data_IF_602648218750
#
_entry.id   IF_602648218750
#
_cell.length_a   1.000
_cell.length_b   1.000
_cell.length_c   1.000
_cell.angle_alpha   90.00
_cell.angle_beta   90.00
_cell.angle_gamma   90.00
#
_symmetry.space_group_name_H-M   'P 1'
#
loop_
_entity.id
_entity.type
_entity.pdbx_description
1 polymer ?
#
# COMPACT_ATOMS: atom_id res chain seq x y z
N UNK A 1 40.69 46.29 -8.98
CA UNK A 1 40.41 44.69 -8.59
C UNK A 1 38.98 44.81 -8.81
N UNK A 2 38.74 44.27 -9.67
CA UNK A 2 37.20 43.61 -10.01
C UNK A 2 36.87 42.20 -8.79
N UNK A 3 35.63 43.32 -7.97
CA UNK A 3 35.00 41.93 -7.23
C UNK A 3 34.05 41.13 -8.00
N UNK A 4 34.19 40.10 -8.17
CA UNK A 4 33.21 39.31 -8.79
C UNK A 4 32.23 39.04 -7.66
N UNK A 5 31.13 38.97 -7.74
CA UNK A 5 29.83 38.91 -6.72
C UNK A 5 29.18 37.46 -7.31
N UNK A 6 29.89 36.53 -6.54
CA UNK A 6 28.85 35.17 -6.61
C UNK A 6 27.56 35.70 -6.40
N UNK A 7 26.61 35.18 -7.13
CA UNK A 7 25.10 34.89 -7.41
C UNK A 7 24.78 33.74 -7.01
N UNK A 8 25.13 33.10 -5.64
CA UNK A 8 24.66 32.22 -5.46
C UNK A 8 22.71 31.98 -6.14
N UNK A 9 22.33 31.18 -6.58
CA UNK A 9 21.25 31.11 -8.07
C UNK A 9 20.97 29.83 -6.18
N UNK A 10 20.12 29.78 -5.48
CA UNK A 10 19.09 28.92 -4.89
C UNK A 10 18.74 28.65 -5.81
N UNK A 11 18.89 27.61 -6.60
CA UNK A 11 17.46 26.56 -6.94
C UNK A 11 16.55 26.06 -6.34
N UNK A 12 15.40 26.91 -5.84
CA UNK A 12 14.36 26.84 -4.97
C UNK A 12 13.48 25.79 -5.87
N UNK A 13 13.82 24.53 -5.78
CA UNK A 13 13.63 22.88 -6.29
C UNK A 13 11.68 23.66 -5.56
N UNK A 14 11.13 23.71 -6.60
CA UNK A 14 9.79 23.70 -6.71
C UNK A 14 9.11 22.27 -6.54
N UNK A 15 9.29 21.47 -5.45
CA UNK A 15 8.94 19.74 -5.02
C UNK A 15 7.63 20.07 -5.60
N UNK A 16 6.97 19.92 -6.46
CA UNK A 16 6.10 20.23 -6.91
C UNK A 16 4.92 18.79 -6.58
N UNK A 17 4.50 18.86 -5.41
CA UNK A 17 2.85 18.38 -5.48
C UNK A 17 2.91 16.59 -5.41
N UNK A 18 3.93 16.40 -5.41
CA UNK A 18 4.09 14.61 -5.60
C UNK A 18 3.45 13.54 -4.05
N UNK A 19 2.02 13.29 -3.96
CA UNK A 19 1.52 13.01 -3.16
C UNK A 19 0.30 12.13 -3.61
N UNK A 20 0.37 11.16 -4.26
CA UNK A 20 -0.82 10.51 -4.76
C UNK A 20 -0.87 9.02 -5.19
N UNK A 21 -0.22 8.42 -4.56
CA UNK A 21 -0.02 6.62 -4.83
C UNK A 21 -1.21 6.32 -3.54
N UNK A 22 -2.58 6.01 -3.57
CA UNK A 22 -3.13 5.37 -2.84
C UNK A 22 -3.47 4.57 -3.50
N UNK A 23 -4.24 3.50 -3.03
CA UNK A 23 -4.45 1.78 -3.72
C UNK A 23 -5.05 1.83 -4.85
N UNK A 24 -4.26 1.02 -6.07
CA UNK A 24 -5.37 0.44 -7.77
C UNK A 24 -5.25 -0.48 -7.63
N UNK A 25 -6.61 -0.76 -8.35
CA UNK A 25 -7.38 -2.00 -8.58
C UNK A 25 -6.80 -2.19 -10.01
N UNK A 26 -7.42 -3.46 -10.52
CA UNK A 26 -7.43 -4.00 -12.24
C UNK A 26 -9.08 -4.26 -12.20
N UNK A 27 -9.84 -3.41 -12.66
CA UNK A 27 -11.11 -4.03 -12.68
C UNK A 27 -11.66 -3.83 -14.35
N UNK A 28 -11.74 -5.32 -13.89
CA UNK A 28 -12.54 -6.11 -15.72
C UNK A 28 -13.80 -6.36 -15.49
N UNK A 29 -14.45 -6.17 -17.14
CA UNK A 29 -15.75 -6.48 -17.69
C UNK A 29 -15.72 -7.37 -18.42
N UNK A 30 -16.13 -8.70 -18.07
CA UNK A 30 -16.34 -9.84 -18.91
C UNK A 30 -17.36 -10.43 -18.88
N UNK A 31 -18.33 -10.41 -20.17
CA UNK A 31 -19.46 -11.27 -20.14
C UNK A 31 -20.64 -10.93 -19.12
N UNK A 32 -20.51 -10.01 -19.13
CA UNK A 32 -21.56 -9.24 -17.67
C UNK A 32 -20.61 -9.58 -16.43
N UNK A 33 -19.69 -10.04 -16.05
CA UNK A 33 -19.48 -9.84 -14.59
C UNK A 33 -18.32 -9.26 -14.57
N UNK A 34 -18.13 -8.40 -13.29
CA UNK A 34 -17.34 -7.54 -12.86
C UNK A 34 -15.95 -7.98 -12.01
N UNK A 35 -15.15 -8.26 -12.10
CA UNK A 35 -13.65 -8.94 -11.42
C UNK A 35 -12.93 -7.59 -10.86
N UNK A 36 -12.78 -7.68 -9.55
CA UNK A 36 -11.85 -6.21 -9.25
C UNK A 36 -10.51 -6.82 -8.33
N UNK A 37 -9.78 -6.79 -9.05
CA UNK A 37 -8.37 -7.47 -7.82
C UNK A 37 -7.16 -6.10 -7.84
N UNK A 38 -7.29 -6.23 -6.30
CA UNK A 38 -5.84 -5.16 -6.18
C UNK A 38 -4.72 -5.76 -6.84
N UNK A 39 -4.05 -4.40 -7.11
CA UNK A 39 -3.36 -4.67 -8.21
C UNK A 39 -1.65 -5.19 -8.12
N UNK A 40 -1.79 -4.92 -6.30
CA UNK A 40 -0.59 -5.19 -5.48
C UNK A 40 -0.55 -6.85 -5.55
N UNK A 41 -1.65 -7.21 -5.54
CA UNK A 41 -1.95 -9.18 -5.97
C UNK A 41 -1.76 -9.33 -7.62
N UNK A 42 -2.11 -8.61 -8.25
CA UNK A 42 -2.26 -8.89 -9.71
C UNK A 42 -0.60 -8.51 -10.32
N UNK A 43 0.15 -8.10 -9.81
CA UNK A 43 1.36 -7.86 -10.13
C UNK A 43 2.28 -8.93 -9.59
N UNK A 44 1.65 -9.60 -8.67
CA UNK A 44 2.53 -10.79 -8.20
C UNK A 44 1.79 -12.16 -8.52
N UNK A 45 3.14 -12.74 -8.88
CA UNK A 45 2.68 -14.31 -8.78
C UNK A 45 3.17 -15.54 -7.93
N UNK A 46 2.58 -15.73 -7.15
CA UNK A 46 2.96 -16.83 -6.13
C UNK A 46 1.60 -17.45 -5.68
N UNK A 47 1.78 -18.65 -4.79
CA UNK A 47 0.44 -19.30 -4.15
C UNK A 47 0.21 -18.25 -2.96
N UNK A 48 -0.86 -18.24 -3.42
CA UNK A 48 -2.03 -16.95 -2.55
C UNK A 48 -1.91 -17.90 -0.87
N UNK A 49 -1.88 -17.47 0.38
CA UNK A 49 -2.68 -18.14 1.98
C UNK A 49 -3.61 -18.29 1.69
N UNK A 50 -4.46 -19.80 2.13
CA UNK A 50 -5.77 -19.75 1.93
C UNK A 50 -5.97 -19.02 3.35
N UNK A 51 -7.06 -18.49 2.89
CA UNK A 51 -7.91 -16.62 4.22
C UNK A 51 -9.29 -17.53 4.36
N UNK A 52 -9.45 -17.67 5.45
CA UNK A 52 -10.85 -18.74 6.25
C UNK A 52 -11.66 -17.52 5.79
N UNK A 53 -12.00 -16.05 6.56
CA UNK A 53 -12.64 -15.55 6.87
C UNK A 53 -13.05 -14.68 5.38
N UNK A 54 -14.74 -14.02 5.07
CA UNK A 54 -15.02 -13.46 4.30
C UNK A 54 -15.27 -11.92 5.10
N UNK A 55 -14.60 -11.56 6.00
CA UNK A 55 -14.64 -10.89 6.80
C UNK A 55 -13.37 -9.83 6.93
N UNK A 56 -13.32 -8.60 5.74
CA UNK A 56 -11.85 -7.92 5.66
C UNK A 56 -11.13 -7.38 6.90
N UNK A 57 -11.90 -7.39 8.24
CA UNK A 57 -11.16 -7.07 9.13
C UNK A 57 -10.66 -8.37 10.10
N UNK A 58 -11.33 -9.77 10.01
CA UNK A 58 -10.86 -10.78 10.37
C UNK A 58 -9.50 -11.17 9.42
N UNK A 59 -9.20 -10.88 7.95
CA UNK A 59 -8.35 -10.68 7.33
C UNK A 59 -7.33 -10.37 7.54
N UNK A 60 -7.21 -9.01 7.70
CA UNK A 60 -6.63 -7.99 8.21
C UNK A 60 -5.68 -8.58 9.36
N UNK A 61 -6.40 -9.27 10.26
CA UNK A 61 -5.96 -9.69 11.87
C UNK A 61 -5.10 -10.63 11.68
N UNK A 62 -5.86 -11.83 11.21
CA UNK A 62 -5.20 -13.31 10.38
C UNK A 62 -3.61 -12.76 9.71
N UNK A 63 -3.82 -11.81 9.10
CA UNK A 63 -2.15 -11.38 8.39
C UNK A 63 -1.41 -10.91 9.15
N UNK A 64 -1.81 -10.09 10.13
CA UNK A 64 -0.94 -9.04 11.01
C UNK A 64 -0.90 -10.21 12.24
N UNK A 65 -1.60 -11.45 12.77
CA UNK A 65 -1.03 -12.24 13.33
C UNK A 65 -0.08 -13.00 12.55
N UNK A 66 0.25 -13.48 11.52
CA UNK A 66 1.19 -13.99 10.62
C UNK A 66 2.54 -13.17 11.08
N UNK A 67 2.09 -12.24 10.30
CA UNK A 67 3.46 -10.96 10.65
C UNK A 67 4.09 -11.03 12.17
N UNK A 68 3.09 -10.98 13.29
CA UNK A 68 3.43 -10.87 14.46
C UNK A 68 4.50 -11.98 15.08
N UNK A 69 4.31 -13.93 14.46
CA UNK A 69 5.35 -14.79 14.18
C UNK A 69 6.70 -14.38 14.26
N UNK A 70 7.05 -13.30 13.13
CA UNK A 70 8.12 -13.38 12.66
C UNK A 70 8.90 -11.39 12.92
N UNK A 71 7.89 -10.65 12.99
CA UNK A 71 8.10 -9.53 13.58
C UNK A 71 6.94 -8.49 13.65
N UNK A 72 7.48 -8.92 15.64
CA UNK A 72 6.04 -8.27 16.57
C UNK A 72 6.05 -7.00 16.65
N UNK A 73 7.42 -6.37 16.84
CA UNK A 73 6.95 -5.00 16.62
C UNK A 73 6.86 -4.33 15.54
N UNK A 74 6.65 -4.82 14.10
CA UNK A 74 5.68 -4.32 12.80
C UNK A 74 4.89 -4.90 12.55
N UNK A 75 4.61 -5.67 12.97
CA UNK A 75 2.71 -5.82 13.34
C UNK A 75 2.34 -5.03 14.29
N UNK A 76 2.71 -4.94 15.34
CA UNK A 76 2.14 -4.19 16.55
C UNK A 76 1.94 -3.10 15.71
N UNK A 77 3.03 -2.39 15.39
CA UNK A 77 2.93 -0.75 14.83
C UNK A 77 1.95 -0.79 13.42
N UNK A 78 1.74 -1.87 12.96
CA UNK A 78 0.53 -1.74 11.74
C UNK A 78 -0.65 -1.72 12.49
N UNK A 79 -0.70 -3.17 13.37
CA UNK A 79 -2.14 -3.14 14.30
C UNK A 79 -2.49 -1.60 14.68
N UNK A 80 -1.92 -0.75 15.49
CA UNK A 80 -1.98 0.74 16.05
C UNK A 80 -2.19 1.33 14.70
N UNK A 81 -1.69 1.32 13.68
CA UNK A 81 -1.62 2.30 12.05
C UNK A 81 -2.84 1.92 11.52
N UNK A 82 -3.64 0.60 11.75
CA UNK A 82 -5.07 0.44 11.05
C UNK A 82 -6.01 0.74 11.52
N UNK A 83 -5.99 0.89 13.56
CA UNK A 83 -6.92 1.57 14.39
C UNK A 83 -7.11 2.97 14.01
N UNK A 84 -5.98 3.80 13.51
CA UNK A 84 -6.02 5.29 13.36
C UNK A 84 -6.53 5.81 11.82
N UNK A 85 -6.12 4.57 11.26
CA UNK A 85 -6.59 4.73 9.86
C UNK A 85 -7.85 4.93 9.37
N UNK A 86 -9.17 4.07 9.98
CA UNK A 86 -9.69 4.18 9.75
C UNK A 86 -10.87 5.03 9.84
N UNK A 87 -10.09 6.09 11.14
CA UNK A 87 -11.32 7.69 11.29
C UNK A 87 -10.12 8.66 10.27
N UNK A 88 -9.00 8.32 9.76
CA UNK A 88 -8.64 9.32 8.52
C UNK A 88 -9.61 8.76 7.57
N UNK A 89 -10.07 7.91 6.69
CA UNK A 89 -10.66 7.64 6.08
C UNK A 89 -11.96 8.52 5.57
N UNK A 90 -12.47 8.73 4.56
CA UNK A 90 -13.18 9.51 3.86
C UNK A 90 -14.38 8.57 2.89
N UNK A 91 -15.41 7.96 2.91
CA UNK A 91 -15.45 7.20 1.58
C UNK A 91 -16.51 8.46 1.19
N UNK A 92 -16.43 8.40 -0.20
CA UNK A 92 -17.31 9.10 -1.60
C UNK A 92 -17.89 8.82 -2.89
N UNK A 93 -18.93 8.28 -2.68
CA UNK A 93 -19.91 7.82 -3.48
C UNK A 93 -20.12 8.83 -5.15
N UNK A 94 -20.09 8.06 -6.42
CA UNK A 94 -20.17 9.17 -7.53
C UNK A 94 -19.24 9.42 -8.16
N UNK A 95 -17.60 9.22 -7.82
CA UNK A 95 -16.92 9.49 -7.83
C UNK A 95 -15.47 8.84 -8.66
N UNK A 96 -14.96 9.31 -9.51
CA UNK A 96 -13.90 8.86 -10.36
C UNK A 96 -12.27 9.36 -9.62
N UNK A 97 -11.68 8.50 -8.95
CA UNK A 97 -10.58 9.03 -8.37
C UNK A 97 -9.53 9.29 -9.29
N UNK A 98 -8.87 10.37 -9.87
CA UNK A 98 -7.66 10.50 -10.54
C UNK A 98 -6.47 10.04 -10.73
N UNK A 99 -6.27 8.63 -11.53
CA UNK A 99 -4.93 8.57 -11.71
C UNK A 99 -4.06 8.90 -11.20
N UNK A 100 -2.90 8.84 -10.15
CA UNK A 100 -1.88 9.55 -10.03
C UNK A 100 -0.62 8.80 -10.59
N UNK A 101 0.25 9.69 -11.07
CA UNK A 101 1.36 9.98 -12.45
C UNK A 101 2.32 9.47 -10.88
N UNK A 102 2.50 9.01 -9.70
CA UNK A 102 3.60 8.19 -8.92
C UNK A 102 3.21 6.99 -9.06
N UNK A 103 2.11 6.58 -9.17
CA UNK A 103 1.79 4.92 -9.36
C UNK A 103 3.00 4.00 -9.89
N UNK A 104 3.47 4.57 -11.15
CA UNK A 104 4.80 3.35 -11.67
C UNK A 104 3.71 2.29 -12.15
N UNK A 105 3.26 2.28 -12.87
CA UNK A 105 2.62 0.30 -12.76
C UNK A 105 3.19 0.04 -13.90
N UNK A 106 3.79 -1.19 -13.58
CA UNK A 106 5.42 -1.81 -14.34
C UNK A 106 4.09 -2.66 -15.07
N UNK A 107 2.99 -2.46 -15.36
CA UNK A 107 1.82 -3.73 -16.08
C UNK A 107 0.60 -2.71 -16.23
N UNK A 108 0.14 -2.74 -17.73
CA UNK A 108 -1.35 -2.22 -17.90
C UNK A 108 -2.05 -3.45 -18.84
N UNK A 109 -3.05 -4.25 -18.16
CA UNK A 109 -3.85 -5.10 -18.76
C UNK A 109 -4.12 -5.39 -20.24
N UNK A 110 -3.86 -6.21 -20.56
CA UNK A 110 -3.52 -6.73 -22.49
C UNK A 110 -5.50 -6.44 -22.46
N UNK A 111 -5.98 -7.18 -21.83
CA UNK A 111 -7.81 -6.91 -22.45
C UNK A 111 -8.10 -5.40 -22.41
N UNK A 112 -8.73 -4.97 -23.37
CA UNK A 112 -9.60 -3.83 -23.25
C UNK A 112 -10.57 -4.12 -22.51
N UNK A 113 -10.88 -4.98 -21.91
CA UNK A 113 -12.15 -5.00 -21.26
C UNK A 113 -11.58 -4.99 -19.01
N UNK A 114 -10.24 -4.77 -19.30
CA UNK A 114 -10.11 -4.53 -17.68
C UNK A 114 -8.98 -3.01 -17.99
N UNK A 115 -9.36 -2.29 -16.97
CA UNK A 115 -9.34 -1.21 -16.82
C UNK A 115 -8.18 -1.08 -14.95
N UNK A 116 -6.90 -0.02 -15.23
CA UNK A 116 -6.47 0.33 -13.87
C UNK A 116 -7.63 1.65 -13.30
N UNK A 117 -8.15 1.47 -12.26
CA UNK A 117 -8.50 2.68 -10.89
C UNK A 117 -8.42 2.82 -9.68
N UNK A 118 -8.12 4.06 -9.51
CA UNK A 118 -7.58 4.00 -7.87
C UNK A 118 -9.01 4.45 -7.30
N UNK A 119 -8.74 3.34 -6.41
CA UNK A 119 -9.56 3.54 -5.26
C UNK A 119 -9.70 3.82 -4.43
N UNK A 120 -8.05 4.36 -3.86
CA UNK A 120 -7.44 5.14 -2.55
C UNK A 120 -6.94 6.51 -3.29
N UNK A 121 -6.79 7.95 -2.60
CA UNK A 121 -6.14 8.75 -2.91
C UNK A 121 -5.54 9.04 -1.54
N UNK A 122 -4.44 9.53 -0.96
CA UNK A 122 -4.15 10.35 -0.10
C UNK A 122 -4.57 11.97 -0.40
N UNK A 123 -5.14 13.37 0.70
CA UNK A 123 -5.11 14.20 0.45
C UNK A 123 -4.03 14.95 1.16
N UNK A 124 -3.56 16.52 0.37
CA UNK A 124 -2.79 17.24 0.74
C UNK A 124 -3.17 17.99 1.92
N UNK A 125 -4.39 17.95 2.15
CA UNK A 125 -5.02 19.04 3.22
C UNK A 125 -5.72 18.43 4.08
N UNK A 126 -5.46 18.53 5.85
CA UNK A 126 -5.83 17.61 7.05
C UNK A 126 -6.76 18.74 7.54
N UNK A 127 -7.51 19.66 7.00
CA UNK A 127 -8.45 20.23 7.69
C UNK A 127 -8.94 19.95 8.49
N UNK A 128 -9.76 18.63 8.08
CA UNK A 128 -10.81 17.56 8.88
C UNK A 128 -10.43 16.42 9.54
N UNK A 129 -8.74 16.57 9.42
CA UNK A 129 -8.56 15.13 10.30
C UNK A 129 -8.56 13.71 9.00
N UNK A 130 -9.34 14.10 7.99
CA UNK A 130 -9.41 12.91 6.98
C UNK A 130 -8.43 13.43 5.93
N UNK A 131 -7.59 12.14 5.97
CA UNK A 131 -6.50 11.92 5.40
C UNK A 131 -6.17 11.13 3.80
N UNK A 132 -7.33 10.30 3.99
CA UNK A 132 -7.57 9.47 2.01
C UNK A 132 -8.79 9.39 2.39
N UNK A 133 -9.27 9.51 0.60
CA UNK A 133 -10.67 9.63 0.19
C UNK A 133 -10.80 7.84 -0.57
N UNK A 134 -11.63 7.31 -0.16
CA UNK A 134 -11.70 5.71 -0.39
C UNK A 134 -13.01 6.03 -1.65
N UNK A 135 -13.15 5.29 -3.03
CA UNK A 135 -14.11 5.41 -3.95
C UNK A 135 -14.89 4.46 -3.04
N UNK A 136 -16.46 4.85 -2.92
CA UNK A 136 -17.39 3.89 -2.19
C UNK A 136 -17.69 2.97 -3.04
N UNK A 137 -17.79 3.46 -4.20
CA UNK A 137 -18.49 2.37 -5.35
C UNK A 137 -17.53 0.88 -5.74
N UNK A 138 -16.56 1.21 -5.96
CA UNK A 138 -15.34 0.26 -5.87
C UNK A 138 -15.21 -0.58 -4.72
N UNK A 139 -15.31 0.17 -3.71
CA UNK A 139 -15.07 -0.62 -2.25
C UNK A 139 -16.36 -1.57 -1.91
N UNK A 140 -17.47 -1.20 -2.18
CA UNK A 140 -18.49 -2.32 -2.05
C UNK A 140 -19.12 -3.47 -2.86
N UNK A 141 -18.14 -2.97 -4.10
CA UNK A 141 -18.18 -4.32 -4.72
C UNK A 141 -16.55 -5.17 -4.70
N UNK A 142 -15.63 -4.93 -3.71
CA UNK A 142 -14.70 -5.11 -3.83
C UNK A 142 -14.91 -6.50 -3.07
N UNK A 143 -14.16 -7.74 -3.70
CA UNK A 143 -13.96 -8.64 -2.70
C UNK A 143 -13.10 -8.46 -0.91
N UNK A 144 -13.72 -9.13 -0.28
CA UNK A 144 -13.43 -8.99 1.45
C UNK A 144 -11.74 -8.98 1.27
N UNK A 145 -10.83 -9.61 0.50
CA UNK A 145 -9.95 -10.11 0.39
C UNK A 145 -8.90 -9.00 -0.46
N UNK A 146 -9.61 -7.87 -1.12
CA UNK A 146 -9.23 -7.00 -2.68
C UNK A 146 -9.34 -6.05 -0.93
N UNK A 147 -9.93 -5.38 -0.13
CA UNK A 147 -10.17 -5.05 1.16
C UNK A 147 -9.25 -4.74 1.94
N UNK A 148 -8.90 -6.00 2.34
CA UNK A 148 -8.03 -6.19 3.49
C UNK A 148 -6.79 -6.11 3.01
N UNK A 149 -6.53 -6.17 1.42
CA UNK A 149 -5.29 -6.11 1.11
C UNK A 149 -5.09 -4.62 0.64
N UNK A 150 -5.64 -4.09 0.33
CA UNK A 150 -5.99 -2.30 0.06
C UNK A 150 -6.07 -1.32 1.20
N UNK A 151 -6.20 -1.87 2.76
CA UNK A 151 -5.93 -1.20 3.89
C UNK A 151 -4.33 -1.67 4.07
N UNK A 152 -3.75 -2.76 4.21
CA UNK A 152 -2.35 -3.22 4.07
C UNK A 152 -1.72 -1.98 3.44
N UNK A 153 -2.04 -1.74 1.65
CA UNK A 153 -1.13 -1.09 1.11
C UNK A 153 -1.47 0.25 1.51
N UNK A 154 -2.44 0.99 2.41
CA UNK A 154 -2.04 2.55 2.65
C UNK A 154 -1.21 2.24 4.07
N UNK A 155 -1.79 0.92 5.24
CA UNK A 155 -0.85 1.00 6.54
C UNK A 155 0.95 1.16 5.92
N UNK A 156 1.49 -0.04 4.77
CA UNK A 156 2.08 -0.58 4.38
C UNK A 156 3.19 0.92 3.61
N UNK A 157 2.34 1.17 2.25
CA UNK A 157 3.23 2.49 2.12
C UNK A 157 3.00 3.53 2.73
N UNK A 158 2.07 4.24 4.08
CA UNK A 158 2.34 5.06 4.85
C UNK A 158 3.70 5.08 5.54
N UNK A 159 3.67 3.88 6.08
CA UNK A 159 5.16 3.44 6.91
C UNK A 159 6.25 3.82 6.06
N UNK A 160 6.03 3.10 4.63
CA UNK A 160 7.62 3.33 4.03
C UNK A 160 7.69 4.70 3.54
N UNK A 161 6.58 5.93 3.05
CA UNK A 161 6.90 7.23 2.62
C UNK A 161 7.59 8.03 3.86
N UNK A 162 7.25 7.40 5.56
CA UNK A 162 8.01 7.93 6.53
C UNK A 162 9.20 7.41 6.39
N UNK A 163 9.74 6.51 5.96
CA UNK A 163 11.14 6.09 6.36
C UNK A 163 11.76 6.77 4.33
N UNK A 164 11.31 7.35 3.68
CA UNK A 164 11.71 8.25 2.64
C UNK A 164 11.56 7.77 1.67
N UNK A 165 10.48 6.57 1.68
CA UNK A 165 9.87 6.40 0.39
C UNK A 165 9.16 6.99 -0.98
N UNK A 166 9.25 7.08 -1.79
CA UNK A 166 8.69 8.05 -3.13
C UNK A 166 7.57 7.82 -4.04
N UNK A 167 7.34 6.62 -4.19
CA UNK A 167 6.73 5.43 -4.56
C UNK A 167 5.53 4.02 -3.91
N UNK A 168 4.90 3.23 -4.78
CA UNK A 168 4.03 2.46 -3.98
C UNK A 168 4.48 1.23 -4.03
N UNK A 169 5.80 1.13 -5.13
CA UNK A 169 6.13 -0.39 -5.87
C UNK A 169 6.65 -0.93 -4.67
N UNK A 170 7.33 -0.83 -3.63
CA UNK A 170 7.92 -1.61 -2.65
C UNK A 170 7.05 -2.25 -2.06
N UNK A 171 5.78 -0.80 -1.31
CA UNK A 171 4.44 -1.38 -0.36
C UNK A 171 3.77 -2.47 -1.23
N UNK A 172 3.72 -2.44 -2.47
CA UNK A 172 2.70 -3.46 -3.62
C UNK A 172 3.39 -4.84 -3.21
N UNK A 173 4.83 -5.14 -3.04
CA UNK A 173 5.76 -6.42 -2.52
C UNK A 173 5.27 -6.67 -1.59
N UNK A 174 5.42 -5.97 -0.52
CA UNK A 174 5.30 -6.46 0.96
C UNK A 174 3.65 -6.77 1.06
N UNK A 175 2.95 -5.85 0.66
CA UNK A 175 1.56 -6.36 1.00
C UNK A 175 1.40 -7.93 0.23
N UNK A 176 2.01 -8.21 -1.38
CA UNK A 176 2.04 -9.31 -1.54
C UNK A 176 2.10 -10.49 -0.52
N UNK A 177 3.47 -9.80 -0.39
CA UNK A 177 4.32 -11.10 0.14
C UNK A 177 3.28 -11.43 1.89
N UNK A 178 2.75 -10.15 2.44
CA UNK A 178 1.83 -10.80 3.82
C UNK A 178 0.83 -11.10 3.05
N UNK A 179 0.11 -11.65 2.15
CA UNK A 179 -0.84 -12.11 1.74
C UNK A 179 -0.61 -13.58 1.36
N UNK A 180 0.98 -14.17 0.89
CA UNK A 180 1.00 -15.07 0.04
C UNK A 180 1.60 -16.30 1.30
N UNK A 181 1.69 -17.48 1.00
CA UNK A 181 1.74 -18.48 1.81
C UNK A 181 3.49 -18.45 2.75
N UNK A 182 4.09 -17.62 1.82
CA UNK A 182 5.56 -17.35 2.56
C UNK A 182 5.55 -16.76 4.06
N UNK A 183 4.55 -15.80 4.58
CA UNK A 183 4.83 -15.53 5.78
C UNK A 183 4.33 -16.39 6.44
N UNK A 184 3.90 -17.20 6.34
CA UNK A 184 3.47 -18.71 7.12
C UNK A 184 4.09 -19.83 7.05
N UNK A 185 5.10 -20.17 6.38
CA UNK A 185 6.15 -20.92 5.99
C UNK A 185 7.83 -20.36 6.41
N UNK A 186 8.00 -18.95 6.16
CA UNK A 186 9.25 -18.54 6.43
C UNK A 186 9.37 -18.48 7.68
N UNK A 187 10.85 -18.55 8.18
CA UNK A 187 11.40 -18.16 8.66
C UNK A 187 11.57 -16.65 8.94
N UNK A 188 11.90 -15.99 10.55
CA UNK A 188 12.01 -14.34 10.69
C UNK A 188 13.53 -14.40 10.05
N UNK A 189 14.30 -15.33 9.24
CA UNK A 189 15.97 -15.18 8.62
C UNK A 189 14.97 -14.82 6.98
N UNK A 190 14.43 -15.59 6.51
CA UNK A 190 13.78 -15.52 5.25
C UNK A 190 13.16 -13.91 5.17
N UNK A 191 12.28 -13.60 5.87
CA UNK A 191 11.71 -12.02 5.90
C UNK A 191 12.40 -11.23 5.94
N UNK A 192 13.49 -11.17 6.59
CA UNK A 192 14.71 -10.26 6.90
C UNK A 192 15.49 -9.93 5.72
N UNK A 193 15.33 -11.35 4.99
CA UNK A 193 16.18 -11.17 3.70
C UNK A 193 15.56 -10.66 2.16
N UNK A 194 14.05 -10.63 2.40
CA UNK A 194 12.97 -10.70 1.88
C UNK A 194 13.51 -8.57 1.69
N UNK A 195 13.09 -8.79 2.94
CA UNK A 195 12.92 -6.55 3.61
C UNK A 195 14.27 -5.88 3.15
N UNK A 196 15.50 -6.65 2.91
CA UNK A 196 17.02 -6.56 2.70
C UNK A 196 16.50 -6.17 1.56
N UNK A 197 16.22 -7.44 0.62
CA UNK A 197 16.17 -7.25 -0.74
C UNK A 197 15.41 -5.92 -1.49
N UNK A 198 14.33 -5.39 -0.77
CA UNK A 198 13.48 -4.29 -1.24
C UNK A 198 13.95 -3.20 -0.78
N UNK A 199 15.20 -3.28 0.17
CA UNK A 199 16.12 -1.86 0.62
C UNK A 199 15.01 -1.13 1.22
N UNK A 200 14.51 -1.84 2.51
CA UNK A 200 13.42 -0.22 3.24
C UNK A 200 14.63 -0.95 3.98
N UNK A 201 14.65 0.71 4.87
CA UNK A 201 15.38 0.86 6.54
C UNK A 201 14.10 -0.06 7.36
N UNK A 202 13.32 -1.14 7.47
CA UNK A 202 12.89 -0.97 8.38
C UNK A 202 13.65 -1.73 9.73
N UNK A 203 13.19 -1.23 10.80
CA UNK A 203 14.04 -1.56 12.23
C UNK A 203 13.55 -3.37 12.53
N UNK A 204 14.67 -4.04 12.82
CA UNK A 204 14.55 -5.22 12.82
C UNK A 204 14.71 -4.97 14.64
N UNK A 205 13.87 -5.45 15.66
CA UNK A 205 14.10 -5.76 17.23
C UNK A 205 15.35 -6.92 17.13
N UNK A 206 16.88 -6.31 18.11
CA UNK A 206 17.13 -6.95 18.49
C UNK A 206 17.29 -8.39 19.64
N UNK A 207 16.79 -10.23 19.00
CA UNK A 207 15.95 -10.90 20.34
C UNK A 207 16.93 -10.10 21.54
N UNK A 208 15.70 -9.75 22.54
CA UNK A 208 15.80 -9.25 23.86
C UNK A 208 16.74 -10.98 24.16
N UNK A 209 17.79 -10.50 24.22
CA UNK A 209 18.83 -11.71 25.08
C UNK A 209 17.87 -11.81 26.25
N UNK A 210 16.68 -12.74 26.80
CA UNK A 210 16.46 -13.40 27.97
C UNK A 210 17.91 -13.97 28.91
#
# INVERSE_FOLDING_TARGET
MIKIFFVLMAAAFANGNRVGNGGNLVVCEENGRRRIELLDFYESSGPWRKIGSADENQIIDETLSALQKIAPALAKNYRDRFERLQREIEYKENIQLVSSQDSFHLIEPLSKKCRLQQAATRRNSRTDGKKFIFSQDLWKDMPARERAGLWMHEIVYDHFAQLGEKDSLKARKMVAYLFSERIIQESPVEFWAFVGRLRVPLYREEPQVL
#
